data_IF_434251727903
#
_entry.id   IF_434251727903
#
_cell.length_a   1.000
_cell.length_b   1.000
_cell.length_c   1.000
_cell.angle_alpha   90.00
_cell.angle_beta   90.00
_cell.angle_gamma   90.00
#
_symmetry.space_group_name_H-M   'P 1'
#
loop_
_entity.id
_entity.type
_entity.pdbx_description
1 polymer ?
#
# COMPACT_ATOMS: atom_id res chain seq x y z
N UNK A 1 11.85 15.36 7.09
CA UNK A 1 10.69 15.68 7.76
C UNK A 1 10.63 17.01 8.94
N UNK A 2 9.78 17.80 8.79
CA UNK A 2 9.70 19.53 9.61
C UNK A 2 9.51 18.58 10.75
N UNK A 3 9.92 19.35 11.79
CA UNK A 3 9.89 19.50 13.00
C UNK A 3 8.48 19.87 13.78
N UNK A 4 8.02 20.60 13.22
CA UNK A 4 6.37 20.77 13.05
C UNK A 4 5.65 20.10 13.23
N UNK A 5 5.88 19.37 11.93
CA UNK A 5 4.96 17.70 11.88
C UNK A 5 4.85 16.71 12.97
N UNK A 6 6.33 16.89 13.43
CA UNK A 6 6.18 15.52 14.26
C UNK A 6 5.57 16.30 15.20
N UNK A 7 5.72 17.12 15.94
CA UNK A 7 4.24 17.51 17.26
C UNK A 7 3.69 17.92 17.30
N UNK A 8 2.85 17.71 16.24
CA UNK A 8 1.43 17.65 15.27
C UNK A 8 0.86 16.15 15.47
N UNK A 9 1.77 15.68 15.22
CA UNK A 9 1.42 14.20 14.62
C UNK A 9 0.63 13.31 15.78
N UNK A 10 0.27 13.96 17.08
CA UNK A 10 -0.39 13.17 17.71
C UNK A 10 -1.67 13.49 18.03
N UNK A 11 -1.90 14.47 17.32
CA UNK A 11 -3.38 14.88 16.91
C UNK A 11 -3.60 15.95 18.24
N UNK A 12 -2.91 16.15 19.09
CA UNK A 12 -3.44 16.98 20.39
C UNK A 12 -3.50 18.36 19.89
N UNK A 13 -4.17 18.99 20.02
CA UNK A 13 -4.30 20.96 20.46
C UNK A 13 -2.42 21.30 20.96
N UNK A 14 -2.59 22.05 19.84
CA UNK A 14 -1.18 22.17 20.80
C UNK A 14 -1.19 24.20 20.65
N UNK A 15 -0.65 24.77 22.12
CA UNK A 15 -0.56 26.06 22.02
C UNK A 15 0.70 26.80 20.94
N UNK A 16 -0.17 27.80 20.32
CA UNK A 16 1.31 28.66 19.45
C UNK A 16 2.30 28.76 20.00
N UNK A 17 2.53 29.97 21.03
CA UNK A 17 3.45 30.07 21.76
C UNK A 17 4.62 29.04 22.37
N UNK A 18 4.17 27.82 23.14
CA UNK A 18 4.93 26.81 22.94
C UNK A 18 5.36 25.87 21.84
N UNK A 19 5.01 25.74 20.41
CA UNK A 19 5.39 25.44 19.31
C UNK A 19 6.76 26.32 19.09
N UNK A 20 6.31 27.30 19.27
CA UNK A 20 7.36 28.72 18.87
C UNK A 20 9.02 28.59 19.80
N UNK A 21 8.69 28.31 21.25
CA UNK A 21 9.53 27.90 21.83
C UNK A 21 10.00 26.47 21.51
N UNK A 22 9.46 25.40 21.62
CA UNK A 22 9.97 24.24 21.77
C UNK A 22 11.04 23.84 19.87
N UNK A 23 10.30 24.80 18.41
CA UNK A 23 11.04 24.41 17.86
C UNK A 23 11.86 25.57 17.23
N UNK A 24 12.15 26.70 17.97
CA UNK A 24 12.65 28.06 18.17
C UNK A 24 12.34 28.55 16.81
N UNK A 25 11.03 28.54 16.65
CA UNK A 25 10.79 29.99 15.52
C UNK A 25 10.02 31.38 15.82
N UNK A 26 10.09 32.06 14.94
CA UNK A 26 9.18 33.21 15.63
C UNK A 26 8.07 33.17 14.85
N UNK A 27 6.86 34.08 14.77
CA UNK A 27 5.93 33.98 14.05
C UNK A 27 5.57 33.80 12.29
N UNK A 28 6.49 34.22 11.90
CA UNK A 28 6.06 34.25 10.58
C UNK A 28 6.58 33.20 10.01
N UNK A 29 7.70 32.54 10.52
CA UNK A 29 8.22 31.15 10.53
C UNK A 29 7.55 30.14 10.94
N UNK A 30 6.46 30.01 11.96
CA UNK A 30 5.26 29.15 11.87
C UNK A 30 4.54 29.01 11.39
N UNK A 31 4.49 30.33 10.75
CA UNK A 31 2.76 30.76 9.72
C UNK A 31 3.28 29.49 8.43
N UNK A 32 4.89 30.33 8.00
CA UNK A 32 5.13 29.16 6.74
C UNK A 32 5.05 27.85 6.94
N UNK A 33 5.64 27.41 8.16
CA UNK A 33 5.83 26.14 8.16
C UNK A 33 4.35 25.54 7.93
N UNK A 34 3.39 25.81 8.65
CA UNK A 34 1.69 25.52 8.84
C UNK A 34 1.48 25.64 7.31
N UNK A 35 1.65 26.83 6.88
CA UNK A 35 1.59 26.63 5.11
C UNK A 35 2.17 25.72 3.85
N UNK A 36 3.50 25.08 4.68
CA UNK A 36 3.79 24.66 3.82
C UNK A 36 3.08 23.29 4.31
N UNK A 37 2.92 22.79 5.21
CA UNK A 37 2.21 21.62 5.83
C UNK A 37 0.66 21.25 4.97
N UNK A 38 0.36 22.33 4.85
CA UNK A 38 -1.06 22.60 4.27
C UNK A 38 -0.62 22.24 2.76
N UNK A 39 -0.13 22.73 2.12
CA UNK A 39 0.15 22.50 0.57
C UNK A 39 0.45 21.12 0.29
N UNK A 40 1.18 20.22 1.17
CA UNK A 40 1.27 19.00 0.78
C UNK A 40 0.10 17.97 1.88
N UNK A 41 -1.15 18.48 1.50
CA UNK A 41 -2.21 18.12 1.92
C UNK A 41 -2.38 17.69 3.55
N UNK A 42 -1.53 18.04 4.78
CA UNK A 42 -1.74 18.23 5.59
C UNK A 42 -3.25 19.07 6.42
N UNK A 43 -4.30 18.28 6.70
CA UNK A 43 -5.38 19.25 7.89
C UNK A 43 -4.93 19.98 8.93
N UNK A 44 -4.54 21.03 8.78
CA UNK A 44 -4.10 21.91 9.92
C UNK A 44 -4.96 23.13 10.43
N UNK A 45 -5.73 22.64 11.43
CA UNK A 45 -6.92 24.01 11.83
C UNK A 45 -6.02 24.59 12.51
N UNK A 46 -6.43 25.76 13.04
CA UNK A 46 -5.78 27.18 13.78
C UNK A 46 -7.26 27.53 14.51
N UNK A 47 -7.27 27.56 15.62
CA UNK A 47 -8.41 28.14 16.20
C UNK A 47 -7.58 28.70 17.42
N UNK A 48 -8.34 30.13 18.21
CA UNK A 48 -7.86 31.10 19.57
C UNK A 48 -6.27 30.15 20.02
N UNK A 49 -5.47 30.68 18.90
CA UNK A 49 -4.11 30.39 19.45
C UNK A 49 -3.72 28.99 19.26
N UNK A 50 -4.15 28.12 19.01
CA UNK A 50 -3.68 26.75 19.59
C UNK A 50 -3.62 26.41 17.67
N UNK A 51 -2.76 25.41 17.20
CA UNK A 51 -2.92 24.71 16.27
C UNK A 51 -3.17 23.20 16.26
N UNK A 52 -3.99 22.48 15.80
CA UNK A 52 -3.98 20.90 15.78
C UNK A 52 -4.06 20.56 14.40
N UNK A 53 -3.61 19.39 14.00
CA UNK A 53 -3.74 18.31 13.18
C UNK A 53 -4.72 17.65 13.27
N UNK A 54 -6.10 17.73 12.37
CA UNK A 54 -6.84 16.94 12.48
C UNK A 54 -6.83 15.65 11.11
N UNK A 55 -6.62 14.24 12.30
CA UNK A 55 -6.53 13.19 11.04
C UNK A 55 -8.24 12.71 10.44
N UNK A 56 -8.05 12.35 8.79
CA UNK A 56 -9.13 11.97 8.20
C UNK A 56 -9.79 10.89 9.06
N UNK A 57 -8.93 9.92 9.42
CA UNK A 57 -9.51 8.70 10.37
C UNK A 57 -9.28 8.57 11.92
N UNK A 58 -9.82 7.99 12.80
CA UNK A 58 -8.94 7.83 14.12
C UNK A 58 -7.22 7.34 14.21
N UNK A 59 -6.43 7.64 14.73
CA UNK A 59 -4.99 6.90 14.60
C UNK A 59 -5.35 5.28 14.81
N UNK A 60 -4.25 4.69 14.23
CA UNK A 60 -4.09 3.43 14.56
C UNK A 60 -3.95 2.96 16.33
N UNK A 61 -3.94 1.95 17.03
CA UNK A 61 -3.44 2.22 18.07
C UNK A 61 -2.19 0.55 18.14
N UNK A 62 -1.75 0.81 18.30
CA UNK A 62 -0.23 -0.33 18.40
C UNK A 62 -0.79 -1.42 19.00
N UNK A 63 -0.86 -1.02 20.36
CA UNK A 63 -1.13 -2.11 21.28
C UNK A 63 -1.76 -2.89 20.91
N UNK A 64 -3.06 -2.99 20.33
CA UNK A 64 -4.45 -3.66 19.87
C UNK A 64 -3.91 -4.40 18.37
N UNK A 65 -2.60 -3.84 17.59
CA UNK A 65 -2.59 -4.58 16.41
C UNK A 65 -1.44 -5.05 17.25
N UNK A 66 -0.92 -4.79 17.56
CA UNK A 66 0.67 -6.02 18.20
C UNK A 66 -0.04 -7.32 18.72
N UNK A 67 -1.00 -6.90 19.93
CA UNK A 67 -1.43 -8.20 19.95
C UNK A 67 -2.57 -8.97 19.47
N UNK A 68 -2.81 -8.56 18.22
CA UNK A 68 -3.74 -9.06 17.35
C UNK A 68 -2.81 -10.36 16.63
N UNK A 69 -1.58 -9.53 16.24
CA UNK A 69 -0.87 -10.28 15.26
C UNK A 69 0.69 -10.78 15.62
N UNK A 70 0.60 -11.15 16.80
CA UNK A 70 1.22 -12.13 17.46
C UNK A 70 1.46 -13.15 16.81
N UNK A 71 2.85 -13.98 16.64
CA UNK A 71 4.35 -13.78 17.42
C UNK A 71 4.82 -12.68 16.18
N UNK A 72 4.58 -11.96 15.49
CA UNK A 72 4.95 -11.02 14.46
C UNK A 72 5.09 -9.07 15.05
N UNK A 73 6.74 -8.53 15.16
CA UNK A 73 6.92 -7.44 15.54
C UNK A 73 6.01 -6.68 14.70
N UNK A 74 5.50 -5.43 15.36
CA UNK A 74 4.89 -4.37 14.68
C UNK A 74 5.61 -2.79 15.40
N UNK A 75 6.17 -2.04 14.29
CA UNK A 75 6.84 -1.03 14.20
C UNK A 75 6.12 0.01 13.58
N UNK A 76 5.03 0.86 14.23
CA UNK A 76 4.25 2.09 14.35
C UNK A 76 5.17 3.48 14.40
N UNK A 77 4.55 4.29 13.36
CA UNK A 77 5.03 5.44 13.00
C UNK A 77 4.02 6.23 12.78
N UNK A 78 3.75 7.13 13.57
CA UNK A 78 2.62 8.48 13.07
C UNK A 78 3.19 8.85 11.76
N UNK A 79 4.53 9.52 11.57
CA UNK A 79 5.04 9.51 10.68
C UNK A 79 6.39 8.71 9.91
N UNK A 80 6.61 8.85 8.78
CA UNK A 80 7.95 8.19 8.02
C UNK A 80 8.31 8.46 7.08
N UNK A 81 9.23 8.31 6.43
CA UNK A 81 9.81 8.48 4.92
C UNK A 81 9.05 7.76 4.35
N UNK A 82 9.30 6.24 4.29
CA UNK A 82 8.68 5.51 3.93
C UNK A 82 8.58 4.04 4.71
N UNK A 83 7.26 2.77 4.57
CA UNK A 83 7.36 2.04 5.47
C UNK A 83 8.17 0.95 4.89
N UNK A 84 8.84 0.65 3.51
CA UNK A 84 9.24 -0.20 2.63
C UNK A 84 10.87 -0.20 3.52
N UNK A 85 11.55 1.59 3.28
CA UNK A 85 12.30 1.82 3.67
C UNK A 85 12.44 1.95 4.76
N UNK A 86 12.17 1.48 6.06
CA UNK A 86 12.27 1.05 7.45
C UNK A 86 12.78 0.09 7.54
N UNK A 87 11.58 -1.16 6.46
CA UNK A 87 11.67 -2.74 6.44
C UNK A 87 13.28 -3.14 6.35
N UNK A 88 13.77 -1.80 4.81
CA UNK A 88 14.58 -2.27 4.31
C UNK A 88 16.22 -2.01 5.38
N UNK A 89 16.14 -0.76 5.71
CA UNK A 89 17.20 -0.56 7.03
C UNK A 89 17.46 -1.51 7.88
N UNK A 90 16.18 -2.00 8.53
CA UNK A 90 16.70 -3.04 9.51
C UNK A 90 15.93 -4.26 9.18
N UNK A 91 16.64 -5.25 8.33
CA UNK A 91 16.40 -6.06 7.96
C UNK A 91 17.35 -7.39 7.95
N UNK A 92 18.71 -7.01 8.96
CA UNK A 92 18.99 -7.37 9.97
C UNK A 92 18.76 -7.98 11.31
N UNK A 93 17.79 -7.21 11.66
CA UNK A 93 16.71 -6.81 13.09
C UNK A 93 15.49 -7.71 13.01
N UNK A 94 14.85 -7.61 11.83
CA UNK A 94 13.41 -8.31 11.53
C UNK A 94 13.84 -9.80 11.45
N UNK A 95 12.71 -10.59 11.83
CA UNK A 95 11.57 -11.94 11.45
C UNK A 95 10.86 -11.60 10.76
N UNK A 96 10.56 -12.73 9.40
CA UNK A 96 9.75 -13.01 8.49
C UNK A 96 8.56 -12.61 9.52
N UNK A 97 7.72 -11.60 8.98
CA UNK A 97 6.51 -11.76 8.83
C UNK A 97 6.46 -9.81 9.87
N UNK A 98 7.31 -9.45 10.94
CA UNK A 98 7.80 -8.52 11.21
C UNK A 98 7.15 -7.35 10.25
N UNK A 99 6.55 -6.16 10.93
CA UNK A 99 5.71 -5.24 10.19
C UNK A 99 6.02 -4.08 10.42
N UNK A 100 6.25 -2.81 9.75
CA UNK A 100 6.01 -1.44 9.80
C UNK A 100 4.59 -0.77 9.30
N UNK A 101 3.69 -0.29 10.22
CA UNK A 101 2.47 0.94 9.84
C UNK A 101 2.94 2.05 10.11
N UNK A 102 2.32 3.08 9.04
CA UNK A 102 2.58 4.58 9.27
C UNK A 102 1.09 5.10 9.00
N UNK A 103 1.00 6.43 9.90
CA UNK A 103 -0.44 6.86 9.26
C UNK A 103 0.62 8.27 8.06
N UNK A 104 1.06 8.65 7.92
CA UNK A 104 2.25 9.41 6.91
C UNK A 104 2.87 9.26 6.32
N UNK A 105 3.78 9.28 5.09
CA UNK A 105 4.44 9.28 4.78
C UNK A 105 5.01 9.85 3.89
N UNK A 106 6.01 10.85 4.07
CA UNK A 106 6.63 11.94 3.18
C UNK A 106 7.57 11.68 1.71
N UNK A 107 7.83 10.16 1.76
CA UNK A 107 8.80 9.33 0.40
C UNK A 107 7.74 8.37 0.25
N UNK A 108 6.79 8.08 0.11
CA UNK A 108 5.92 7.37 -0.40
C UNK A 108 6.32 6.58 -1.58
N UNK A 109 6.49 5.29 -1.88
CA UNK A 109 6.74 5.15 -2.83
C UNK A 109 6.08 3.99 -3.79
N UNK A 110 5.47 3.77 -4.96
CA UNK A 110 4.78 3.17 -5.92
C UNK A 110 5.75 2.05 -6.97
N UNK A 111 5.30 2.02 -7.66
CA UNK A 111 6.38 0.90 -8.84
C UNK A 111 6.64 2.09 -9.98
N UNK A 112 7.83 1.68 -10.56
CA UNK A 112 8.52 2.38 -11.95
C UNK A 112 8.68 3.91 -11.10
N UNK A 113 8.90 4.17 -10.07
CA UNK A 113 9.23 5.23 -9.48
C UNK A 113 8.28 6.11 -9.31
N UNK A 114 6.94 6.03 -9.14
CA UNK A 114 5.91 6.57 -8.96
C UNK A 114 6.06 6.87 -7.84
N UNK A 115 5.78 8.33 -7.18
CA UNK A 115 5.49 8.42 -5.86
C UNK A 115 3.77 7.27 -5.77
N UNK A 116 3.95 7.43 -4.17
CA UNK A 116 2.04 6.74 -3.06
C UNK A 116 2.09 8.05 -2.13
N UNK A 117 1.25 8.52 -2.92
CA UNK A 117 0.30 10.05 -2.18
C UNK A 117 -0.19 9.13 -0.75
N UNK A 118 0.39 9.13 0.61
CA UNK A 118 -0.09 9.33 2.06
C UNK A 118 -0.42 10.26 2.77
N UNK A 119 -2.05 10.97 2.48
CA UNK A 119 -2.96 11.32 3.35
C UNK A 119 -3.03 11.12 4.84
N UNK A 120 -2.55 12.19 5.76
CA UNK A 120 -2.87 11.49 7.21
C UNK A 120 -3.10 10.76 7.76
N UNK A 121 -3.30 9.98 8.08
CA UNK A 121 -4.47 8.99 8.97
C UNK A 121 -5.72 8.38 7.82
N UNK A 122 -5.70 8.48 6.40
CA UNK A 122 -6.12 8.30 5.33
C UNK A 122 -6.30 6.84 4.47
N UNK A 123 -5.58 6.34 5.24
CA UNK A 123 -5.39 4.52 4.52
C UNK A 123 -4.55 3.71 5.41
N UNK A 124 -4.30 2.67 4.61
CA UNK A 124 -3.35 1.50 5.38
C UNK A 124 -2.46 1.67 5.04
N UNK A 125 -1.44 1.92 5.65
CA UNK A 125 -0.30 1.79 4.90
C UNK A 125 0.86 0.99 5.68
N UNK A 126 1.25 -0.20 4.95
CA UNK A 126 2.00 -1.23 5.95
C UNK A 126 3.50 -1.43 5.16
N UNK A 127 4.59 -1.87 5.62
CA UNK A 127 5.10 -2.84 5.14
C UNK A 127 5.69 -4.00 5.90
N UNK A 128 5.93 -5.26 5.11
CA UNK A 128 6.55 -6.38 6.25
C UNK A 128 7.76 -7.42 5.55
N UNK A 129 8.76 -7.92 6.45
CA UNK A 129 9.70 -8.41 5.87
C UNK A 129 9.41 -9.89 5.72
N UNK A 130 9.67 -9.98 4.52
CA UNK A 130 9.46 -11.88 3.76
C UNK A 130 10.66 -12.24 3.48
N UNK A 131 10.61 -13.78 3.87
CA UNK A 131 11.81 -14.38 2.76
C UNK A 131 11.27 -15.75 1.73
N UNK A 132 11.54 -16.14 0.89
CA UNK A 132 11.08 -16.94 -0.18
C UNK A 132 12.30 -18.12 -0.34
N UNK A 133 12.13 -19.24 -0.85
CA UNK A 133 12.95 -19.99 -1.97
C UNK A 133 12.86 -19.08 -2.73
N UNK A 134 14.34 -18.64 -3.35
CA UNK A 134 14.60 -18.59 -4.62
C UNK A 134 14.07 -19.22 -5.93
N UNK A 135 13.97 -20.85 -5.60
CA UNK A 135 13.74 -21.93 -6.26
C UNK A 135 11.99 -21.70 -6.73
N UNK A 136 11.14 -20.87 -5.65
CA UNK A 136 9.77 -20.47 -6.09
C UNK A 136 10.05 -19.29 -7.19
N UNK A 137 9.06 -19.35 -7.67
CA UNK A 137 8.40 -18.55 -8.74
C UNK A 137 7.84 -17.10 -8.08
N UNK A 138 8.83 -16.18 -8.58
CA UNK A 138 8.63 -14.50 -7.44
C UNK A 138 7.60 -13.92 -8.05
N UNK A 139 7.53 -13.93 -9.89
CA UNK A 139 6.41 -13.57 -10.58
C UNK A 139 4.69 -13.39 -10.23
N UNK A 140 4.40 -14.42 -9.51
CA UNK A 140 3.04 -14.40 -8.66
C UNK A 140 3.15 -13.80 -7.41
N UNK A 141 4.31 -13.51 -6.87
CA UNK A 141 3.86 -12.64 -5.52
C UNK A 141 3.39 -11.87 -5.16
N UNK A 142 3.29 -10.82 -5.99
CA UNK A 142 1.84 -9.87 -5.81
C UNK A 142 0.53 -9.69 -6.64
N UNK A 143 0.09 -11.15 -7.00
CA UNK A 143 -0.74 -11.92 -7.33
C UNK A 143 -1.47 -12.25 -5.85
N UNK A 144 -0.58 -13.17 -4.89
CA UNK A 144 -1.30 -14.21 -4.24
C UNK A 144 -1.29 -12.58 -2.99
N UNK A 145 -0.36 -11.83 -3.00
CA UNK A 145 -1.03 -10.63 -2.27
C UNK A 145 -2.14 -10.17 -2.11
N UNK A 146 -2.25 -9.51 -3.93
CA UNK A 146 -3.73 -9.18 -4.26
C UNK A 146 -4.51 -9.68 -4.28
N UNK A 147 -4.61 -11.33 -4.12
CA UNK A 147 -5.97 -11.81 -3.97
C UNK A 147 -6.15 -12.13 -2.13
N UNK A 148 -5.24 -12.01 -1.47
CA UNK A 148 -5.68 -12.11 -0.38
C UNK A 148 -6.33 -11.32 0.15
N UNK A 149 -6.12 -9.45 -0.04
CA UNK A 149 -6.49 -8.28 -0.14
C UNK A 149 -8.06 -8.50 0.00
N UNK A 150 -8.03 -8.92 -1.82
CA UNK A 150 -9.62 -8.79 -2.39
C UNK A 150 -10.37 -9.98 -1.50
N UNK A 151 -10.14 -10.62 -1.34
CA UNK A 151 -11.04 -11.88 -0.66
C UNK A 151 -11.19 -10.76 0.84
N UNK A 152 -10.31 -10.58 1.45
CA UNK A 152 -10.15 -9.93 2.98
C UNK A 152 -11.69 -8.59 3.12
N UNK A 153 -10.79 -8.05 1.66
CA UNK A 153 -11.85 -6.95 1.46
C UNK A 153 -13.26 -6.77 0.68
N UNK A 154 -13.47 -8.31 -0.25
CA UNK A 154 -14.96 -8.31 -0.85
C UNK A 154 -14.32 -7.22 -2.13
N UNK A 155 -13.24 -7.28 -2.45
CA UNK A 155 -13.08 -6.32 -3.85
C UNK A 155 -12.25 -6.47 -4.90
N UNK A 156 -11.90 -6.22 -5.51
CA UNK A 156 -11.31 -6.93 -6.82
C UNK A 156 -9.85 -6.41 -7.08
N UNK A 157 -9.07 -7.42 -7.58
CA UNK A 157 -7.63 -7.20 -8.67
C UNK A 157 -7.90 -7.09 -10.24
N UNK A 158 -6.47 -6.08 -10.20
CA UNK A 158 -5.86 -5.84 -11.63
C UNK A 158 -4.69 -6.25 -11.51
N UNK A 159 -4.14 -7.28 -12.60
CA UNK A 159 -3.36 -7.63 -12.91
C UNK A 159 -2.12 -6.01 -13.08
N UNK A 160 -0.78 -6.14 -12.40
CA UNK A 160 0.04 -7.16 -11.63
C UNK A 160 -0.12 -7.02 -10.45
N UNK A 161 -0.98 -5.94 -9.82
CA UNK A 161 -0.49 -5.35 -8.63
C UNK A 161 -1.39 -4.30 -7.90
N UNK A 162 -2.59 -3.91 -8.76
CA UNK A 162 -3.60 -3.21 -8.39
C UNK A 162 -4.56 -3.77 -7.51
N UNK A 163 -5.47 -3.11 -6.55
CA UNK A 163 -6.76 -3.81 -5.53
C UNK A 163 -7.36 -2.57 -6.30
N UNK A 164 -8.65 -3.16 -6.80
CA UNK A 164 -10.12 -1.88 -7.04
C UNK A 164 -10.89 -2.31 -6.49
N UNK A 165 -11.52 -1.13 -6.02
CA UNK A 165 -13.23 -1.37 -5.84
C UNK A 165 -14.34 -0.05 -6.87
N UNK A 166 -14.99 -1.42 -7.58
CA UNK A 166 -15.88 -0.53 -8.31
C UNK A 166 -15.03 0.08 -9.73
N UNK A 167 -14.38 -0.69 -10.25
CA UNK A 167 -13.38 -0.12 -11.85
C UNK A 167 -12.27 1.10 -11.50
N UNK A 168 -12.31 1.43 -9.92
CA UNK A 168 -11.20 2.71 -9.45
C UNK A 168 -10.59 1.99 -8.84
N UNK A 169 -8.82 2.59 -8.50
CA UNK A 169 -8.05 2.06 -7.79
C UNK A 169 -8.13 2.21 -6.13
N UNK A 170 -8.84 1.82 -5.63
CA UNK A 170 -8.40 1.37 -4.10
C UNK A 170 -7.12 1.30 -3.30
N UNK A 171 -6.53 0.44 -3.81
CA UNK A 171 -4.99 0.30 -2.92
C UNK A 171 -3.96 -0.32 -4.35
N UNK A 172 -2.73 -0.44 -3.81
CA UNK A 172 -1.64 -1.01 -4.53
C UNK A 172 -0.62 -1.75 -4.01
N UNK A 173 -0.02 -2.98 -4.32
CA UNK A 173 1.29 -3.44 -3.58
C UNK A 173 2.60 -3.23 -4.23
N UNK A 174 3.59 -3.67 -3.70
CA UNK A 174 5.07 -3.12 -4.11
C UNK A 174 5.83 -4.19 -3.80
N UNK A 175 6.12 -5.03 -4.15
CA UNK A 175 7.69 -5.85 -3.95
C UNK A 175 8.62 -5.99 -3.98
N UNK A 176 9.86 -5.41 -3.28
CA UNK A 176 11.42 -5.09 -3.37
C UNK A 176 11.94 -6.69 -3.39
N UNK A 177 12.83 -6.70 -4.03
CA UNK A 177 14.12 -8.11 -3.47
C UNK A 177 15.37 -6.94 -3.17
N UNK A 178 15.69 -7.18 -1.78
CA UNK A 178 16.72 -6.51 -1.44
C UNK A 178 17.98 -7.42 -1.63
N UNK A 179 18.05 -8.59 -1.10
CA UNK A 179 19.04 -9.49 -1.42
C UNK A 179 18.74 -10.83 -1.07
N UNK A 180 19.73 -12.02 -1.49
CA UNK A 180 20.06 -13.37 -1.55
C UNK A 180 20.81 -13.48 -0.32
N UNK A 181 20.46 -14.08 0.58
CA UNK A 181 21.57 -14.28 1.94
C UNK A 181 20.77 -15.80 2.72
N UNK A 182 21.99 -16.58 3.04
CA UNK A 182 21.40 -17.66 3.77
C UNK A 182 20.38 -18.81 2.76
N UNK A 183 20.88 -18.69 1.44
CA UNK A 183 20.05 -19.41 0.55
C UNK A 183 18.66 -19.28 0.29
N UNK A 184 18.18 -17.86 0.76
CA UNK A 184 16.77 -17.26 0.94
C UNK A 184 16.83 -15.79 0.03
N UNK A 185 15.29 -15.50 -0.59
CA UNK A 185 15.18 -13.81 -1.22
C UNK A 185 14.34 -13.29 0.23
N UNK A 186 15.13 -12.19 0.60
CA UNK A 186 14.74 -10.83 1.46
C UNK A 186 13.64 -10.50 0.73
N UNK A 187 12.97 -10.07 1.26
CA UNK A 187 11.79 -9.66 0.22
C UNK A 187 11.18 -8.48 1.52
N UNK A 188 11.15 -6.94 0.92
CA UNK A 188 10.11 -5.70 1.64
C UNK A 188 8.75 -6.04 0.66
N UNK A 189 7.98 -6.27 1.29
CA UNK A 189 6.36 -5.78 0.75
C UNK A 189 5.30 -4.18 0.91
N UNK A 190 5.27 -3.91 0.56
CA UNK A 190 4.90 -2.22 0.69
C UNK A 190 3.55 -2.73 -0.17
N UNK A 191 2.35 -2.05 0.75
CA UNK A 191 0.63 -2.37 0.70
C UNK A 191 0.48 -0.37 0.83
N UNK A 192 -0.36 0.21 0.42
CA UNK A 192 -1.27 1.15 0.37
C UNK A 192 -2.59 0.67 -0.28
N UNK A 193 -3.43 0.91 1.14
CA UNK A 193 -5.05 0.90 0.50
C UNK A 193 -5.91 2.17 1.01
N UNK A 194 -6.64 2.76 0.11
CA UNK A 194 -7.65 4.09 0.47
C UNK A 194 -8.60 3.47 1.94
N UNK A 195 -8.39 4.42 2.58
CA UNK A 195 -9.90 3.92 3.60
C UNK A 195 -10.70 5.39 3.34
N UNK A 196 -10.24 6.37 3.99
CA UNK A 196 -10.97 8.13 3.65
C UNK A 196 -9.84 8.73 3.03
N UNK A 197 -10.11 9.81 1.90
CA UNK A 197 -9.31 10.63 0.93
C UNK A 197 -9.89 12.40 1.60
N UNK A 198 -9.22 12.93 1.80
CA UNK A 198 -9.25 14.26 1.50
C UNK A 198 -10.09 14.34 0.54
N UNK A 199 -11.07 15.50 0.40
CA UNK A 199 -11.52 15.64 -1.35
C UNK A 199 -10.61 16.53 -1.68
N UNK A 200 -9.55 17.58 -0.85
CA UNK A 200 -8.31 17.57 -1.63
C UNK A 200 -7.37 17.35 -2.84
N UNK A 201 -7.21 15.95 -2.19
CA UNK A 201 -5.98 15.07 -2.70
C UNK A 201 -6.12 15.05 -4.40
N UNK A 202 -5.28 14.87 -4.78
CA UNK A 202 -5.31 15.45 -6.15
C UNK A 202 -4.26 13.96 -6.73
N UNK A 203 -5.63 13.02 -7.07
CA UNK A 203 -4.57 11.61 -7.74
C UNK A 203 -4.98 11.93 -9.15
N UNK A 204 -4.11 11.56 -10.16
CA UNK A 204 -4.16 11.95 -11.49
C UNK A 204 -5.11 11.07 -12.21
N UNK A 205 -5.25 9.44 -11.58
CA UNK A 205 -6.11 8.78 -12.00
C UNK A 205 -7.49 8.33 -11.06
N UNK A 206 -8.42 7.85 -11.36
CA UNK A 206 -9.82 7.20 -11.00
C UNK A 206 -9.68 6.67 -9.61
N UNK A 207 -9.69 6.95 -8.24
CA UNK A 207 -9.56 6.09 -7.14
C UNK A 207 -10.61 6.05 -6.39
N UNK A 208 -10.80 4.97 -5.69
CA UNK A 208 -11.97 4.78 -4.44
C UNK A 208 -11.15 4.65 -3.50
N UNK A 209 -12.25 4.38 -2.14
CA UNK A 209 -11.78 4.14 -0.79
C UNK A 209 -12.62 3.33 -0.15
N UNK A 210 -12.15 2.52 1.10
CA UNK A 210 -13.02 1.96 1.30
C UNK A 210 -14.49 2.63 2.55
N UNK A 211 -14.61 3.39 2.47
CA UNK A 211 -15.80 4.29 2.87
C UNK A 211 -16.74 4.22 2.46
N UNK A 212 -16.39 4.30 1.38
CA UNK A 212 -17.76 3.94 -0.09
C UNK A 212 -18.60 2.78 0.42
N UNK A 213 -17.78 1.74 0.55
CA UNK A 213 -18.66 0.12 1.05
C UNK A 213 -19.22 0.30 2.02
N UNK A 214 -18.35 0.97 3.33
CA UNK A 214 -19.25 0.95 4.83
C UNK A 214 -18.52 2.18 5.28
N UNK A 215 -19.15 3.44 5.41
CA UNK A 215 -18.86 4.54 6.08
C UNK A 215 -18.31 4.64 7.75
N UNK A 216 -18.74 3.47 8.24
CA UNK A 216 -18.35 3.08 9.55
C UNK A 216 -17.12 1.70 9.75
N UNK A 217 -16.43 2.12 8.90
CA UNK A 217 -15.00 1.18 8.91
C UNK A 217 -14.08 1.28 9.99
N UNK A 218 -13.85 0.08 10.51
CA UNK A 218 -12.83 0.42 11.15
C UNK A 218 -11.23 -0.37 10.86
N UNK A 219 -10.57 1.13 11.26
CA UNK A 219 -9.52 0.16 10.27
C UNK A 219 -7.88 -0.65 10.80
N UNK A 220 -8.21 -0.57 12.35
CA UNK A 220 -7.31 -1.86 12.83
C UNK A 220 -8.33 -2.97 12.74
N UNK A 221 -9.34 -3.41 12.71
CA UNK A 221 -10.23 -4.91 12.49
C UNK A 221 -9.23 -4.93 11.12
N UNK A 222 -9.72 -3.76 9.61
CA UNK A 222 -9.71 -4.37 8.42
C UNK A 222 -8.11 -4.71 8.35
N UNK A 223 -6.89 -4.07 9.12
CA UNK A 223 -5.74 -4.06 8.87
C UNK A 223 -5.12 -5.46 9.22
N UNK A 224 -5.52 -5.93 10.68
CA UNK A 224 -5.42 -7.11 10.87
C UNK A 224 -6.06 -8.22 10.14
N UNK A 225 -7.34 -7.97 9.95
CA UNK A 225 -8.17 -8.90 9.14
C UNK A 225 -6.97 -9.27 7.51
N UNK A 226 -6.42 -8.11 7.43
CA UNK A 226 -5.91 -8.20 5.49
C UNK A 226 -4.42 -8.53 5.82
N UNK A 227 -3.64 -8.32 6.83
CA UNK A 227 -2.69 -8.45 7.46
C UNK A 227 -3.02 -10.29 7.55
N UNK A 228 -3.36 -11.14 8.03
CA UNK A 228 -3.28 -12.50 8.11
C UNK A 228 -3.75 -13.20 7.31
N UNK A 229 -4.80 -12.31 6.57
CA UNK A 229 -5.08 -13.47 5.00
C UNK A 229 -4.05 -13.45 3.96
N UNK A 230 -3.02 -12.31 4.06
CA UNK A 230 -1.84 -12.26 3.29
C UNK A 230 -0.95 -13.48 3.88
N UNK A 231 -0.02 -13.33 5.06
CA UNK A 231 0.33 -14.66 5.81
C UNK A 231 -0.14 -16.07 5.32
N UNK A 232 -1.48 -16.15 5.94
CA UNK A 232 -2.12 -17.71 5.37
C UNK A 232 -1.91 -17.34 3.90
N UNK A 233 -2.00 -16.63 3.00
CA UNK A 233 -1.90 -17.09 1.66
C UNK A 233 -0.22 -17.38 1.01
N UNK A 234 0.36 -16.12 1.68
CA UNK A 234 2.32 -16.67 1.54
C UNK A 234 2.60 -17.90 1.72
N UNK A 235 1.77 -18.53 2.58
CA UNK A 235 2.08 -19.81 3.84
C UNK A 235 1.56 -20.93 2.41
N UNK A 236 0.72 -20.74 2.09
CA UNK A 236 0.32 -21.50 1.00
C UNK A 236 1.06 -21.50 -0.04
N UNK A 237 0.90 -20.47 -0.84
CA UNK A 237 1.80 -20.04 -2.23
C UNK A 237 3.58 -20.56 -1.89
N UNK A 238 3.69 -20.43 -0.73
CA UNK A 238 5.26 -21.43 -0.58
C UNK A 238 5.30 -22.60 -0.52
N UNK A 239 4.07 -23.36 -0.12
CA UNK A 239 4.29 -24.76 -0.25
C UNK A 239 3.38 -25.32 -1.58
N UNK A 240 2.51 -24.79 -2.16
CA UNK A 240 1.88 -25.08 -3.38
C UNK A 240 2.15 -24.23 -4.87
N UNK A 241 2.69 -22.84 -4.84
CA UNK A 241 2.66 -21.66 -5.77
C UNK A 241 1.73 -21.87 -6.07
N UNK A 242 1.28 -20.88 -7.51
CA UNK A 242 0.25 -20.64 -8.15
C UNK A 242 -0.36 -22.03 -8.52
N UNK A 243 -1.55 -22.75 -7.62
CA UNK A 243 -2.05 -24.04 -8.83
C UNK A 243 -3.71 -23.56 -9.00
N UNK A 244 -4.04 -24.50 -9.45
CA UNK A 244 -5.66 -24.59 -10.68
C UNK A 244 -6.29 -23.95 -9.40
N UNK A 245 -6.37 -23.89 -8.34
CA UNK A 245 -7.48 -23.72 -7.17
C UNK A 245 -6.83 -21.96 -7.34
N UNK A 246 -5.74 -21.54 -6.81
CA UNK A 246 -5.59 -20.29 -7.43
C UNK A 246 -5.96 -19.47 -8.37
N UNK A 247 -5.48 -19.86 -9.22
CA UNK A 247 -5.96 -19.59 -10.81
C UNK A 247 -7.50 -19.04 -10.56
N UNK A 248 -8.18 -20.46 -10.53
CA UNK A 248 -9.57 -20.35 -10.33
C UNK A 248 -10.16 -18.93 -9.57
N UNK A 249 -9.63 -18.87 -8.25
CA UNK A 249 -9.88 -17.63 -7.48
C UNK A 249 -9.34 -16.35 -7.53
N UNK A 250 -8.29 -16.25 -8.51
CA UNK A 250 -7.79 -15.23 -9.45
C UNK A 250 -9.05 -14.88 -10.25
N UNK A 251 -9.28 -15.65 -10.81
CA UNK A 251 -10.65 -15.09 -12.22
C UNK A 251 -11.22 -14.64 -11.51
N UNK A 252 -11.95 -14.87 -10.25
CA UNK A 252 -13.57 -14.51 -9.41
C UNK A 252 -13.27 -13.38 -9.04
N UNK A 253 -12.15 -13.09 -8.81
CA UNK A 253 -11.46 -11.86 -7.98
C UNK A 253 -10.93 -10.64 -9.36
N UNK A 254 -10.78 -11.23 -10.67
CA UNK A 254 -10.24 -9.90 -11.86
C UNK A 254 -11.02 -9.38 -12.43
N UNK A 255 -11.00 -7.94 -12.43
CA UNK A 255 -11.84 -6.58 -12.33
C UNK A 255 -11.62 -7.20 -13.98
N UNK A 256 -10.78 -7.47 -14.94
CA UNK A 256 -10.46 -7.26 -16.48
C UNK A 256 -10.59 -8.60 -17.19
N UNK A 257 -11.08 -9.46 -16.59
CA UNK A 257 -11.26 -10.72 -17.31
C UNK A 257 -12.47 -10.81 -18.30
N UNK A 258 -11.91 -11.17 -19.84
CA UNK A 258 -12.77 -10.45 -20.71
C UNK A 258 -12.90 -9.75 -21.02
N UNK A 259 -12.05 -8.70 -20.94
CA UNK A 259 -11.89 -7.47 -21.78
C UNK A 259 -11.50 -7.13 -22.40
N UNK A 260 -11.38 -6.21 -23.28
CA UNK A 260 -10.74 -5.55 -24.50
C UNK A 260 -9.72 -4.73 -23.43
N UNK A 261 -8.37 -4.79 -23.52
CA UNK A 261 -7.25 -4.22 -22.97
C UNK A 261 -6.03 -4.34 -23.62
N UNK A 262 -5.44 -3.29 -23.37
CA UNK A 262 -4.16 -2.55 -24.27
C UNK A 262 -2.80 -2.52 -23.07
N UNK A 263 -1.84 -3.60 -23.18
CA UNK A 263 -0.71 -3.72 -22.98
C UNK A 263 0.42 -3.29 -23.66
N UNK A 264 0.79 -2.09 -22.50
CA UNK A 264 1.77 -0.97 -22.76
C UNK A 264 3.40 -1.80 -22.69
N UNK A 265 3.81 -2.12 -23.65
CA UNK A 265 5.28 -2.01 -23.30
C UNK A 265 6.05 -1.36 -23.45
N UNK A 266 7.39 -1.65 -23.53
CA UNK A 266 8.72 -0.88 -24.11
C UNK A 266 8.52 -0.58 -25.79
N UNK A 267 8.09 -1.83 -25.93
CA UNK A 267 8.09 -1.53 -27.97
C UNK A 267 6.64 -1.19 -28.64
N UNK A 268 5.54 -1.15 -27.65
CA UNK A 268 4.43 -0.02 -27.67
C UNK A 268 3.19 -0.92 -26.94
N UNK A 269 1.90 -0.32 -27.59
CA UNK A 269 0.73 -1.25 -27.32
C UNK A 269 0.83 -2.51 -27.87
N UNK A 270 -0.20 -3.44 -27.08
CA UNK A 270 -0.38 -4.60 -27.70
C UNK A 270 -1.98 -4.94 -26.89
N UNK A 271 -3.32 -4.98 -28.15
CA UNK A 271 -4.31 -4.84 -27.55
C UNK A 271 -4.96 -6.37 -27.58
N UNK A 272 -5.84 -6.87 -27.05
CA UNK A 272 -6.34 -8.05 -27.09
C UNK A 272 -7.22 -8.64 -25.88
N UNK A 273 -8.29 -9.50 -25.79
CA UNK A 273 -9.15 -9.89 -24.39
C UNK A 273 -8.07 -10.52 -23.44
N UNK A 274 -8.34 -10.09 -22.44
CA UNK A 274 -7.92 -10.34 -20.89
C UNK A 274 -8.66 -11.85 -20.48
N UNK A 275 -7.46 -13.06 -20.31
CA UNK A 275 -7.92 -14.11 -20.23
C UNK A 275 -7.26 -14.80 -18.64
N UNK A 276 -7.36 -13.49 -17.54
CA UNK A 276 -6.74 -14.38 -16.56
C UNK A 276 -5.05 -14.84 -16.60
N UNK A 277 -4.41 -15.76 -15.98
CA UNK A 277 -2.92 -15.60 -15.42
C UNK A 277 -2.68 -17.54 -15.74
N UNK A 278 -1.26 -17.29 -16.18
CA UNK A 278 -0.86 -18.92 -16.30
C UNK A 278 0.01 -19.36 -14.97
N UNK A 279 0.32 -20.25 -14.78
CA UNK A 279 0.70 -21.28 -13.66
C UNK A 279 2.30 -20.11 -12.76
N UNK A 280 2.60 -19.18 -13.79
CA UNK A 280 4.17 -18.54 -13.51
C UNK A 280 3.35 -17.21 -12.89
N UNK A 281 1.87 -16.59 -12.88
CA UNK A 281 1.64 -15.53 -12.30
C UNK A 281 1.37 -14.56 -13.78
N UNK A 282 1.67 -14.82 -15.30
CA UNK A 282 1.93 -14.04 -16.33
C UNK A 282 0.62 -14.17 -16.64
N UNK A 283 0.32 -12.78 -17.40
CA UNK A 283 -1.18 -12.52 -17.96
C UNK A 283 -1.17 -12.60 -19.06
N UNK A 284 -2.52 -13.33 -19.55
CA UNK A 284 -2.91 -14.26 -20.40
C UNK A 284 -3.99 -13.32 -21.07
N UNK A 285 -3.20 -12.54 -22.31
CA UNK A 285 -3.89 -12.19 -23.78
C UNK A 285 -3.84 -12.89 -24.89
N UNK A 286 -6.07 -13.12 -25.17
CA UNK A 286 -5.79 -13.31 -26.97
C UNK A 286 -5.87 -11.91 -27.31
N UNK A 287 -4.60 -11.87 -28.32
CA UNK A 287 -4.50 -10.88 -29.37
C UNK A 287 -4.70 -11.16 -31.04
N UNK A 288 -4.85 -10.54 -31.75
CA UNK A 288 -5.08 -11.10 -33.61
C UNK A 288 -3.96 -11.93 -33.79
N UNK A 289 -2.83 -11.78 -33.24
CA UNK A 289 -1.44 -13.01 -33.42
C UNK A 289 -1.54 -14.12 -32.82
N UNK A 290 -2.42 -14.07 -31.72
CA UNK A 290 -2.85 -15.31 -30.94
C UNK A 290 -2.68 -15.52 -29.82
N UNK A 291 -2.95 -16.15 -28.72
CA UNK A 291 -2.90 -15.95 -27.39
C UNK A 291 -0.69 -15.94 -26.87
N UNK A 292 -1.28 -14.10 -26.26
CA UNK A 292 0.44 -13.78 -25.49
C UNK A 292 0.45 -13.85 -23.89
N UNK A 293 1.52 -14.37 -23.76
CA UNK A 293 2.03 -14.12 -22.46
C UNK A 293 3.07 -12.61 -21.69
N UNK A 294 2.06 -12.17 -20.71
CA UNK A 294 3.21 -10.99 -20.30
C UNK A 294 3.94 -10.83 -19.02
N UNK A 295 4.68 -10.99 -18.11
CA UNK A 295 5.35 -10.74 -17.11
C UNK A 295 5.29 -9.28 -16.54
N UNK A 296 5.26 -9.39 -15.01
CA UNK A 296 4.90 -8.02 -14.18
C UNK A 296 5.57 -7.20 -14.25
N UNK A 297 6.95 -7.23 -14.73
CA UNK A 297 8.08 -6.30 -14.74
C UNK A 297 8.22 -5.22 -15.87
N UNK A 298 7.67 -5.52 -17.29
CA UNK A 298 7.96 -4.45 -18.00
C UNK A 298 6.72 -4.46 -18.75
N UNK A 299 5.37 -4.33 -18.08
CA UNK A 299 4.46 -3.80 -18.64
C UNK A 299 3.28 -3.50 -17.76
N UNK A 300 2.52 -2.30 -18.29
CA UNK A 300 1.59 -1.97 -17.75
C UNK A 300 0.05 -2.21 -18.41
N UNK A 301 -0.92 -2.38 -17.78
CA UNK A 301 -2.53 -2.86 -18.16
C UNK A 301 -3.36 -1.68 -18.25
N UNK A 302 -4.23 -1.25 -19.25
CA UNK A 302 -5.31 -0.51 -18.98
C UNK A 302 -6.64 -1.05 -19.89
N UNK A 303 -7.83 -0.76 -19.27
CA UNK A 303 -9.15 -1.10 -20.22
C UNK A 303 -9.32 -0.03 -21.98
N UNK A 304 -9.63 -0.77 -22.96
CA UNK A 304 -9.65 0.11 -23.81
C UNK A 304 -10.74 1.10 -23.83
#
# INVERSE_FOLDING_TARGET
MSSLLECLSDCQPKVRSDLMSFLKLDSDELVQEIALLREVGLNIQEENNVCQLVPEMPLLNPQTISTALLPYSVHYHRTISSTNEFITNHINQLKKGDLCLAEYQTAGRGRRGRQWLSPFAGQLIFSFYWTIDPKKALDGLSLVIGLAIAEALNVKVKWPNDILLSGRKLGGILVEIINHKNGQLNLVVGIGINVKLPQSTEISQPYAQLTEQNPNIDRETILVKVIQRIYSRLAQFEEKGIDEEFMQQWINHNEFLGDEVNVFTERGAISGIEQGIDKRGYLKVITDEGERYFNAGEVSLRRK
#
